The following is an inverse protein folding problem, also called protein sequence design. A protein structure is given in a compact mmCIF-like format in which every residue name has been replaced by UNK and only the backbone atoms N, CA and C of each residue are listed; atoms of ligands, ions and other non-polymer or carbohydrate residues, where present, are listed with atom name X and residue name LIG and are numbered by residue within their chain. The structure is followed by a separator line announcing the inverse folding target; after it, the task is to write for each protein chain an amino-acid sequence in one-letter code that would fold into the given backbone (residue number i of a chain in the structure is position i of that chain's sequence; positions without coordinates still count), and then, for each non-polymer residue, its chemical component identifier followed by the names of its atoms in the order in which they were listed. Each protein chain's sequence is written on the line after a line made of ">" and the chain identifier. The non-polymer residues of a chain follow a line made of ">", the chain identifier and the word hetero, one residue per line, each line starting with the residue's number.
data_IF_970042205002
#
_entry.id   IF_970042205002
#
_cell.length_a   1.000
_cell.length_b   1.000
_cell.length_c   1.000
_cell.angle_alpha   90.00
_cell.angle_beta   90.00
_cell.angle_gamma   90.00
#
_symmetry.space_group_name_H-M   'P 1'
#
loop_
_entity.id
_entity.type
_entity.pdbx_description
1 polymer ?
#
# COMPACT_ATOMS: atom_id res chain seq x y z
N UNK A 1 23.10 19.04 2.18
CA UNK A 1 22.11 19.52 1.61
C UNK A 1 20.86 20.27 2.51
N UNK A 2 21.01 19.78 4.05
CA UNK A 2 19.93 20.45 4.74
C UNK A 2 20.36 22.04 5.13
N UNK A 3 21.97 22.43 5.54
CA UNK A 3 21.98 23.53 5.48
C UNK A 3 21.73 24.77 4.87
N UNK A 4 21.41 25.09 3.35
CA UNK A 4 21.11 25.68 2.24
C UNK A 4 19.94 26.33 2.39
N UNK A 5 18.87 25.04 2.62
CA UNK A 5 17.56 25.23 2.52
C UNK A 5 16.67 24.99 3.77
N UNK A 6 16.14 26.36 4.25
CA UNK A 6 15.54 26.59 5.34
C UNK A 6 13.92 25.98 5.18
N UNK A 7 13.64 25.51 4.17
CA UNK A 7 11.91 25.19 3.81
C UNK A 7 12.18 23.63 2.92
N UNK A 8 13.27 22.65 3.23
CA UNK A 8 13.32 21.19 2.57
C UNK A 8 12.00 20.59 2.38
N UNK A 9 10.79 20.67 3.23
CA UNK A 9 9.75 20.21 3.01
C UNK A 9 8.84 20.48 1.65
N UNK A 10 8.99 21.76 1.25
CA UNK A 10 8.72 22.51 -0.35
C UNK A 10 9.68 21.83 -1.21
N UNK A 11 10.61 21.77 -1.21
CA UNK A 11 11.54 21.77 -2.31
C UNK A 11 11.48 20.06 -2.65
N UNK A 12 11.31 19.29 -1.60
CA UNK A 12 11.40 17.76 -2.01
C UNK A 12 10.33 17.13 -3.03
N UNK A 13 9.34 18.13 -3.32
CA UNK A 13 7.88 18.11 -4.57
C UNK A 13 8.76 18.24 -5.98
N UNK A 14 9.40 19.06 -5.91
CA UNK A 14 10.31 19.32 -7.35
C UNK A 14 11.68 18.32 -7.48
N UNK A 15 12.00 17.80 -6.63
CA UNK A 15 13.73 16.69 -6.82
C UNK A 15 13.42 15.91 -7.39
N UNK A 16 14.53 15.50 -8.57
CA UNK A 16 14.70 14.28 -9.30
C UNK A 16 14.45 13.27 -8.36
N UNK A 17 14.10 11.96 -9.00
CA UNK A 17 13.92 10.35 -8.58
C UNK A 17 14.87 10.38 -7.52
N UNK A 18 14.14 9.82 -6.53
CA UNK A 18 15.47 9.53 -5.34
C UNK A 18 16.13 8.49 -5.65
N UNK A 19 15.28 6.94 -5.74
CA UNK A 19 16.62 6.09 -6.32
C UNK A 19 17.31 6.64 -7.80
N UNK A 20 17.08 7.29 -8.20
CA UNK A 20 18.07 7.50 -9.47
C UNK A 20 19.08 8.26 -9.31
N UNK A 21 19.11 9.75 -8.15
CA UNK A 21 19.87 10.79 -7.66
C UNK A 21 20.87 9.70 -6.43
N UNK A 22 20.19 8.44 -5.78
CA UNK A 22 21.29 7.81 -4.84
C UNK A 22 21.97 7.10 -5.92
N UNK A 23 21.83 6.31 -7.21
CA UNK A 23 22.41 5.97 -7.89
C UNK A 23 23.92 6.70 -8.47
N UNK A 24 23.51 7.77 -8.37
CA UNK A 24 24.53 9.24 -9.23
C UNK A 24 25.33 9.36 -8.45
N UNK A 25 24.62 9.24 -7.13
CA UNK A 25 25.88 10.19 -5.86
C UNK A 25 26.75 8.64 -5.74
N UNK A 26 26.03 7.49 -5.41
CA UNK A 26 26.55 6.09 -4.89
C UNK A 26 28.22 6.38 -4.83
N UNK A 27 29.08 6.39 -6.62
CA UNK A 27 30.04 6.45 -6.65
C UNK A 27 30.63 7.37 -6.01
N UNK A 28 30.26 8.60 -5.65
CA UNK A 28 31.14 9.89 -5.01
C UNK A 28 31.04 9.76 -3.51
N UNK A 29 29.80 9.08 -2.93
CA UNK A 29 29.73 8.53 -1.77
C UNK A 29 30.85 8.13 -0.78
N UNK A 30 31.34 7.13 -1.62
CA UNK A 30 32.70 5.93 -1.00
C UNK A 30 33.87 7.09 -1.36
N UNK A 31 34.12 8.45 -2.25
CA UNK A 31 35.35 9.22 -1.38
C UNK A 31 34.75 10.46 -1.02
N UNK A 32 33.59 10.65 -0.55
CA UNK A 32 32.99 11.65 0.19
C UNK A 32 33.28 10.89 1.75
N UNK A 33 32.78 9.63 2.40
CA UNK A 33 32.87 9.15 3.54
C UNK A 33 34.30 8.76 4.19
N UNK A 34 35.81 8.91 2.75
CA UNK A 34 36.81 9.10 3.27
C UNK A 34 37.28 10.48 4.02
N UNK A 35 36.42 11.54 3.44
CA UNK A 35 36.95 12.65 3.82
C UNK A 35 35.95 13.64 4.64
N UNK A 36 35.01 13.34 4.86
CA UNK A 36 33.86 13.69 5.97
C UNK A 36 33.67 13.80 7.35
N UNK A 37 33.41 14.56 8.41
CA UNK A 37 33.27 14.07 9.75
C UNK A 37 31.62 14.29 10.24
N UNK A 38 31.58 12.70 10.57
CA UNK A 38 30.19 12.09 11.11
C UNK A 38 29.31 13.54 11.97
N UNK A 39 30.10 14.86 12.19
CA UNK A 39 29.60 15.91 12.94
C UNK A 39 28.65 16.62 12.29
N UNK A 40 28.97 16.69 11.06
CA UNK A 40 28.15 17.26 10.03
C UNK A 40 26.73 16.60 9.94
N UNK A 41 26.83 15.12 9.26
CA UNK A 41 25.61 14.82 9.39
C UNK A 41 24.47 14.67 10.76
N UNK A 42 25.45 14.64 11.78
CA UNK A 42 24.79 14.54 13.44
C UNK A 42 24.02 16.40 13.69
N UNK A 43 24.67 16.98 13.46
CA UNK A 43 24.45 18.85 13.20
C UNK A 43 22.80 18.53 12.26
N UNK A 44 23.24 17.86 11.11
CA UNK A 44 21.97 18.48 9.91
C UNK A 44 20.42 17.44 10.56
N UNK A 45 20.82 16.14 10.88
CA UNK A 45 19.73 15.53 11.66
C UNK A 45 19.12 16.02 12.66
N UNK A 46 20.16 16.19 13.81
CA UNK A 46 19.70 17.16 15.07
C UNK A 46 18.95 18.65 14.44
N UNK A 47 19.02 19.44 13.28
CA UNK A 47 18.55 20.60 12.76
C UNK A 47 17.11 20.30 12.06
N UNK A 48 17.16 19.36 11.31
CA UNK A 48 15.97 18.57 10.86
C UNK A 48 15.09 18.28 12.08
N UNK A 49 15.23 17.26 13.12
CA UNK A 49 14.71 17.31 14.19
C UNK A 49 14.04 18.28 15.32
N UNK A 50 14.80 19.30 15.40
CA UNK A 50 14.13 20.67 16.26
C UNK A 50 13.76 21.36 15.22
N UNK A 51 13.55 21.54 13.90
CA UNK A 51 12.70 22.43 13.44
C UNK A 51 11.35 22.99 14.15
N UNK A 52 11.33 24.16 14.33
CA UNK A 52 10.45 25.21 14.51
C UNK A 52 9.18 24.86 14.38
N UNK A 53 8.07 24.82 15.16
CA UNK A 53 6.18 24.32 14.58
C UNK A 53 6.27 25.95 13.43
N UNK A 54 5.32 25.14 12.43
CA UNK A 54 5.39 25.70 11.45
C UNK A 54 4.22 26.51 12.04
N UNK A 55 4.31 28.11 11.51
CA UNK A 55 3.07 29.00 11.66
C UNK A 55 1.57 28.92 10.78
N UNK A 56 1.87 28.34 9.51
CA UNK A 56 0.87 28.51 8.39
C UNK A 56 0.36 27.39 8.93
N UNK A 57 -0.98 27.43 9.16
CA UNK A 57 -1.66 25.13 8.96
C UNK A 57 -1.67 24.67 7.96
N UNK A 58 -1.82 25.58 6.36
CA UNK A 58 -1.61 24.52 4.99
C UNK A 58 -0.15 23.74 5.56
N UNK A 59 0.91 24.30 5.51
CA UNK A 59 2.77 23.53 5.77
C UNK A 59 2.19 22.22 6.43
N UNK A 60 1.32 21.74 7.46
CA UNK A 60 1.26 20.25 8.26
C UNK A 60 0.36 19.44 7.02
N UNK A 61 0.21 19.87 5.87
CA UNK A 61 -0.98 18.85 4.89
C UNK A 61 0.53 17.96 4.53
N UNK A 62 1.85 18.44 4.00
CA UNK A 62 3.21 17.49 3.67
C UNK A 62 4.32 17.31 4.68
N UNK A 63 4.12 17.96 5.33
CA UNK A 63 5.31 18.13 6.62
C UNK A 63 5.82 16.75 7.33
N UNK A 64 6.96 16.87 6.64
CA UNK A 64 7.42 15.02 7.26
C UNK A 64 7.85 15.14 8.94
N UNK A 65 7.72 16.51 9.69
CA UNK A 65 7.73 15.99 11.01
C UNK A 65 6.30 16.03 11.66
N UNK A 66 5.79 16.61 11.41
CA UNK A 66 4.09 16.88 12.07
C UNK A 66 3.11 16.83 11.03
N UNK A 67 2.05 16.99 12.30
CA UNK A 67 0.88 16.69 11.36
C UNK A 67 -0.44 17.33 12.51
N UNK A 68 -1.55 18.32 11.22
CA UNK A 68 -2.28 18.56 12.35
C UNK A 68 -3.63 17.87 12.35
N UNK A 69 -4.47 17.15 12.91
CA UNK A 69 -5.62 15.90 12.91
C UNK A 69 -6.50 17.02 11.49
N UNK A 70 -6.96 17.76 11.75
CA UNK A 70 -7.94 18.87 10.60
C UNK A 70 -7.26 18.54 8.94
N UNK A 71 -5.96 18.06 8.97
CA UNK A 71 -5.65 18.47 7.56
C UNK A 71 -4.60 17.00 7.33
N UNK A 72 -5.10 15.93 7.54
CA UNK A 72 -5.15 14.63 7.64
C UNK A 72 -5.76 14.26 6.21
N UNK A 73 -5.39 13.13 5.49
CA UNK A 73 -6.71 12.74 4.43
C UNK A 73 -7.25 12.08 4.81
N UNK A 74 -8.40 11.68 4.25
CA UNK A 74 -9.90 11.07 4.28
C UNK A 74 -9.65 9.64 4.83
N UNK A 75 -8.15 8.86 4.43
CA UNK A 75 -7.61 7.86 4.77
C UNK A 75 -6.43 7.62 5.53
N UNK A 76 -6.76 8.50 6.45
CA UNK A 76 -5.42 8.79 7.26
C UNK A 76 -6.38 9.12 8.49
N UNK A 77 -5.32 8.65 9.69
CA UNK A 77 -6.14 8.86 11.38
C UNK A 77 -4.40 8.66 12.32
N UNK A 78 -4.88 9.57 13.39
CA UNK A 78 -3.58 9.55 14.47
C UNK A 78 -3.53 7.96 15.20
N UNK A 79 -2.67 6.90 15.12
CA UNK A 79 -2.72 6.13 15.88
C UNK A 79 -1.61 5.61 16.57
N UNK A 80 -0.68 5.72 17.77
CA UNK A 80 -2.27 5.80 18.99
C UNK A 80 -1.72 7.50 18.65
N UNK A 81 -2.57 8.03 19.53
CA UNK A 81 -3.10 9.28 19.90
C UNK A 81 -1.85 9.83 20.41
N UNK A 82 -0.58 10.46 20.12
CA UNK A 82 0.72 10.80 20.85
C UNK A 82 0.59 12.01 21.39
N UNK A 83 1.80 12.60 22.15
CA UNK A 83 1.29 13.95 22.53
C UNK A 83 1.42 14.56 21.65
N UNK A 84 0.46 15.82 22.12
CA UNK A 84 0.56 17.05 21.93
C UNK A 84 1.81 18.09 21.93
N UNK A 85 2.45 17.82 20.58
CA UNK A 85 3.87 18.94 20.70
C UNK A 85 3.75 20.50 21.03
N UNK A 86 2.27 21.01 20.57
CA UNK A 86 2.23 22.30 20.40
C UNK A 86 0.90 22.65 19.99
N UNK A 87 0.78 24.13 19.29
CA UNK A 87 -0.59 24.44 19.12
C UNK A 87 -0.43 24.99 17.51
N UNK A 88 -0.85 25.08 16.53
CA UNK A 88 -0.74 26.09 15.57
C UNK A 88 -2.37 26.37 15.41
N UNK A 89 -2.67 27.51 15.47
CA UNK A 89 -4.27 28.69 15.59
C UNK A 89 -4.77 27.94 16.44
N UNK A 90 -4.58 27.40 17.15
CA UNK A 90 -5.60 26.31 18.65
C UNK A 90 -5.54 25.46 18.09
N UNK A 91 -5.80 23.98 16.88
CA UNK A 91 -4.98 23.29 16.46
C UNK A 91 -3.95 22.71 17.13
N UNK A 92 -3.92 21.06 17.91
CA UNK A 92 -3.35 20.54 18.33
C UNK A 92 -2.20 19.83 17.23
N UNK A 93 -0.82 20.03 17.12
CA UNK A 93 0.19 19.46 16.71
C UNK A 93 0.66 18.40 17.03
N UNK A 94 0.50 16.73 16.45
CA UNK A 94 1.10 15.94 16.57
C UNK A 94 2.62 15.47 15.73
N UNK A 95 3.20 14.62 16.25
CA UNK A 95 4.04 13.97 15.54
C UNK A 95 3.45 13.39 13.63
N UNK A 96 4.26 13.44 12.72
CA UNK A 96 3.74 12.92 11.54
C UNK A 96 3.79 11.45 11.68
N UNK A 97 5.00 10.70 12.67
CA UNK A 97 5.10 9.19 13.11
C UNK A 97 3.91 8.33 13.73
N UNK A 98 2.81 9.38 14.27
CA UNK A 98 1.39 9.27 14.97
C UNK A 98 0.44 8.82 13.40
N UNK A 99 0.61 9.54 12.60
CA UNK A 99 -0.42 9.61 11.05
C UNK A 99 -0.19 8.24 10.62
N UNK A 100 -1.53 7.37 10.48
CA UNK A 100 -1.10 6.11 10.00
C UNK A 100 -2.36 5.91 8.58
N UNK A 101 -2.00 5.78 7.75
CA UNK A 101 -2.54 5.21 6.59
C UNK A 101 -3.34 4.20 6.60
N UNK A 102 -4.93 4.36 6.32
CA UNK A 102 -5.93 3.43 6.20
C UNK A 102 -6.62 2.53 4.99
N UNK A 103 -6.68 1.61 4.88
CA UNK A 103 -7.31 0.89 3.60
C UNK A 103 -8.45 -0.30 3.59
N UNK A 104 -9.12 -0.17 2.71
CA UNK A 104 -10.06 -1.21 2.74
C UNK A 104 -9.68 -2.60 3.28
N UNK A 105 -10.56 -3.65 3.69
CA UNK A 105 -10.37 -4.86 3.58
C UNK A 105 -9.50 -5.07 2.45
N UNK A 106 -10.32 -4.82 1.20
CA UNK A 106 -9.48 -5.34 -0.10
C UNK A 106 -8.44 -4.90 -0.30
N UNK A 107 -8.12 -3.63 0.15
CA UNK A 107 -6.81 -2.79 -0.03
C UNK A 107 -5.60 -3.54 0.72
N UNK A 108 -5.84 -4.20 1.80
CA UNK A 108 -5.03 -4.65 2.57
C UNK A 108 -4.88 -6.22 2.30
N UNK A 109 -5.47 -6.74 1.46
CA UNK A 109 -5.54 -7.99 1.31
C UNK A 109 -4.32 -8.41 -0.43
N UNK A 110 -4.38 -6.74 -1.20
CA UNK A 110 -3.71 -7.06 -1.89
C UNK A 110 -2.19 -7.14 -1.56
N UNK A 111 -1.75 -6.67 -0.40
CA UNK A 111 -0.49 -6.18 0.14
C UNK A 111 -0.62 -7.65 1.56
N UNK A 112 -1.15 -8.68 1.13
CA UNK A 112 -0.59 -9.91 1.99
C UNK A 112 -1.15 -9.91 3.34
N UNK A 113 -2.21 -9.10 3.38
CA UNK A 113 -2.75 -8.40 5.13
C UNK A 113 -4.27 -9.09 5.18
N UNK A 114 -4.33 -9.20 6.31
CA UNK A 114 -5.89 -9.39 6.84
C UNK A 114 -6.17 -8.70 7.63
N UNK A 115 -7.50 -8.54 8.32
CA UNK A 115 -8.40 -7.97 9.12
C UNK A 115 -8.59 -8.75 10.44
N UNK A 116 -7.79 -8.72 11.05
CA UNK A 116 -8.20 -9.33 12.46
C UNK A 116 -9.83 -9.80 12.78
N UNK A 117 -10.35 -11.32 12.86
CA UNK A 117 -11.55 -11.53 13.62
C UNK A 117 -12.22 -10.41 14.34
N UNK A 118 -13.23 -10.31 14.57
CA UNK A 118 -14.03 -8.96 15.89
C UNK A 118 -13.29 -7.74 15.58
N UNK A 119 -11.99 -7.25 14.84
CA UNK A 119 -11.56 -5.91 14.62
C UNK A 119 -12.58 -5.25 14.18
N UNK A 120 -13.17 -3.27 14.72
CA UNK A 120 -14.06 -2.69 14.31
C UNK A 120 -12.78 -1.66 13.22
N UNK A 121 -13.87 -0.83 12.41
CA UNK A 121 -12.90 -0.15 11.75
C UNK A 121 -12.63 0.88 12.46
N UNK A 122 -11.03 1.61 12.01
CA UNK A 122 -10.53 2.37 13.09
C UNK A 122 -11.44 3.68 11.93
N UNK A 123 -11.71 4.11 10.90
CA UNK A 123 -12.97 5.21 10.27
C UNK A 123 -13.62 4.58 9.29
N UNK A 124 -14.59 4.97 9.25
CA UNK A 124 -15.62 5.05 8.06
C UNK A 124 -16.17 6.40 6.99
N UNK A 125 -15.87 6.06 5.84
CA UNK A 125 -16.08 7.58 5.18
C UNK A 125 -17.01 6.69 4.21
N UNK A 126 -17.83 8.04 4.28
CA UNK A 126 -19.00 8.19 3.15
C UNK A 126 -18.86 8.65 1.71
N UNK A 127 -18.90 7.24 0.67
CA UNK A 127 -18.92 7.90 -0.63
C UNK A 127 -19.91 8.75 -0.98
N UNK A 128 -19.78 9.74 -1.81
CA UNK A 128 -20.76 10.61 -2.33
C UNK A 128 -21.37 9.70 -3.39
N UNK A 129 -23.02 9.62 -3.29
CA UNK A 129 -23.25 9.00 -4.09
C UNK A 129 -23.09 9.28 -5.78
N UNK A 130 -22.45 8.47 -6.90
CA UNK A 130 -22.45 8.98 -8.19
C UNK A 130 -23.86 8.42 -8.73
N UNK A 131 -24.41 10.04 -8.98
CA UNK A 131 -25.97 10.34 -10.32
C UNK A 131 -24.93 9.53 -10.93
N UNK A 132 -25.08 8.59 -11.57
CA UNK A 132 -24.64 7.98 -12.84
C UNK A 132 -26.48 7.84 -13.46
N UNK A 133 -26.40 8.76 -14.46
CA UNK A 133 -27.67 8.62 -15.72
C UNK A 133 -28.21 6.84 -16.08
N UNK A 134 -28.85 7.02 -15.49
CA UNK A 134 -29.59 5.79 -15.85
C UNK A 134 -29.97 5.31 -17.32
N UNK A 135 -29.23 4.60 -18.03
CA UNK A 135 -29.10 3.95 -19.15
C UNK A 135 -28.30 2.91 -19.41
N UNK A 136 -28.19 1.86 -18.58
CA UNK A 136 -27.80 0.80 -19.06
C UNK A 136 -28.59 -0.01 -17.96
N UNK A 137 -29.01 -1.38 -18.73
CA UNK A 137 -30.05 -2.30 -18.12
C UNK A 137 -29.82 -3.26 -17.10
N UNK A 138 -30.53 -3.66 -16.03
CA UNK A 138 -30.30 -4.78 -15.45
C UNK A 138 -29.18 -5.35 -15.05
N UNK A 139 -29.33 -4.96 -13.44
CA UNK A 139 -28.26 -5.88 -12.48
C UNK A 139 -29.38 -6.48 -11.01
N UNK A 140 -29.76 -7.25 -11.05
CA UNK A 140 -30.06 -7.72 -9.85
C UNK A 140 -28.97 -7.57 -9.11
N UNK A 141 -29.76 -6.54 -8.06
CA UNK A 141 -28.98 -7.31 -6.46
C UNK A 141 -28.89 -5.61 -5.73
N UNK A 142 -29.74 -6.41 -4.60
CA UNK A 142 -30.50 -5.24 -3.42
C UNK A 142 -28.82 -5.01 -2.43
N UNK A 143 -27.81 -4.80 -2.95
CA UNK A 143 -26.34 -5.18 -2.30
C UNK A 143 -26.17 -3.09 -2.75
N UNK A 144 -26.23 -2.63 -3.66
CA UNK A 144 -26.24 -0.97 -3.54
C UNK A 144 -26.45 -0.19 -2.81
N UNK A 145 -27.08 0.10 -2.28
CA UNK A 145 -27.75 0.28 -0.92
C UNK A 145 -26.61 0.62 0.12
N UNK A 146 -26.05 -0.85 0.57
CA UNK A 146 -24.82 -1.42 1.28
C UNK A 146 -23.66 -0.19 1.64
N UNK A 147 -23.42 -0.39 -0.25
CA UNK A 147 -21.70 0.71 -0.52
C UNK A 147 -21.48 1.66 -0.23
N UNK A 148 -22.82 2.52 0.17
CA UNK A 148 -22.63 4.24 0.57
C UNK A 148 -21.16 4.22 1.62
N UNK A 149 -20.50 3.47 2.36
CA UNK A 149 -19.70 3.47 3.46
C UNK A 149 -18.63 2.97 2.65
N UNK A 150 -17.48 3.45 3.33
CA UNK A 150 -15.99 2.86 2.71
C UNK A 150 -15.58 2.53 4.05
N UNK A 151 -15.12 1.12 4.88
CA UNK A 151 -14.77 0.86 6.38
C UNK A 151 -13.11 0.85 6.20
N UNK A 152 -12.72 1.08 6.70
CA UNK A 152 -11.18 2.01 6.81
C UNK A 152 -10.47 1.30 8.00
N UNK A 153 -9.45 0.57 7.64
CA UNK A 153 -9.04 -0.26 8.35
C UNK A 153 -7.39 -0.33 8.85
N UNK A 154 -6.61 0.19 9.60
CA UNK A 154 -4.87 0.51 9.54
C UNK A 154 -4.18 -0.71 10.11
N UNK A 155 -3.01 -0.69 9.79
CA UNK A 155 -2.17 -1.86 9.80
C UNK A 155 -1.69 -2.62 11.01
N UNK A 156 -2.20 -1.86 12.31
CA UNK A 156 -2.34 -2.47 13.53
C UNK A 156 -3.63 -2.98 13.80
N UNK A 157 -4.63 -3.24 13.25
CA UNK A 157 -5.49 -4.08 12.96
C UNK A 157 -5.82 -5.29 12.36
N UNK A 158 -4.62 -5.39 11.97
CA UNK A 158 -4.37 -6.66 10.56
C UNK A 158 -3.15 -7.73 11.04
N UNK A 159 -3.11 -8.54 10.61
CA UNK A 159 -2.35 -10.30 10.40
C UNK A 159 -2.24 -10.13 8.81
N UNK A 160 -1.26 -11.03 8.76
CA UNK A 160 -0.75 -11.87 7.57
C UNK A 160 -1.99 -12.57 7.56
N UNK A 161 -2.18 -12.65 6.22
CA UNK A 161 -3.24 -13.13 4.91
C UNK A 161 -3.19 -14.53 5.40
N UNK A 162 -4.25 -15.37 5.47
CA UNK A 162 -3.82 -16.63 6.06
C UNK A 162 -4.73 -17.51 4.64
N UNK A 163 -3.89 -18.27 3.77
CA UNK A 163 -3.99 -18.47 2.54
C UNK A 163 -4.65 -20.56 2.82
N UNK A 164 -5.20 -20.96 2.49
CA UNK A 164 -5.34 -22.56 2.43
C UNK A 164 -3.83 -22.95 1.52
N UNK A 165 -3.11 -23.79 2.70
CA UNK A 165 -2.11 -24.40 1.82
C UNK A 165 -2.21 -25.40 1.14
N UNK A 166 -1.55 -25.53 0.02
CA UNK A 166 -0.69 -26.61 -1.26
C UNK A 166 -0.91 -28.03 -0.59
N UNK A 167 -1.71 -28.73 -0.93
CA UNK A 167 -1.13 -30.78 0.04
C UNK A 167 -1.60 -31.57 -1.26
N UNK A 168 -0.65 -32.19 -1.01
CA UNK A 168 -0.57 -33.78 -2.26
C UNK A 168 -0.62 -33.05 -3.61
N UNK A 169 0.32 -32.03 -3.37
CA UNK A 169 0.34 -31.46 -5.12
C UNK A 169 -0.97 -30.79 -5.76
N UNK A 170 -1.75 -30.36 -5.41
CA UNK A 170 -2.99 -29.83 -5.40
C UNK A 170 -2.88 -27.98 -4.93
N UNK A 171 -2.84 -27.50 -5.68
CA UNK A 171 -3.21 -26.14 -5.75
C UNK A 171 -4.82 -25.94 -5.36
N UNK A 172 -4.58 -25.14 -4.10
CA UNK A 172 -5.88 -24.48 -3.78
C UNK A 172 -6.45 -23.54 -4.25
N UNK A 173 -8.02 -23.31 -4.30
CA UNK A 173 -8.77 -22.84 -5.32
C UNK A 173 -9.63 -22.00 -4.82
N UNK A 174 -9.70 -20.59 -5.48
CA UNK A 174 -11.16 -20.14 -4.74
C UNK A 174 -12.83 -20.81 -5.27
N UNK A 175 -13.33 -19.92 -5.09
CA UNK A 175 -14.85 -20.39 -5.68
C UNK A 175 -14.58 -20.48 -6.97
N UNK A 176 -14.03 -19.36 -7.57
CA UNK A 176 -14.51 -19.41 -9.19
C UNK A 176 -12.83 -20.24 -9.92
N UNK A 177 -12.50 -20.96 -8.96
CA UNK A 177 -11.87 -22.07 -9.92
C UNK A 177 -10.00 -21.72 -10.07
N UNK A 178 -9.42 -20.76 -9.48
CA UNK A 178 -8.54 -19.82 -9.64
C UNK A 178 -7.42 -19.33 -8.19
N UNK A 179 -6.62 -18.84 -8.43
CA UNK A 179 -6.29 -18.05 -7.31
C UNK A 179 -5.90 -16.88 -7.59
N UNK A 180 -5.94 -15.69 -6.65
CA UNK A 180 -6.02 -14.21 -6.81
C UNK A 180 -4.63 -14.85 -6.57
N UNK A 181 -3.82 -13.25 -7.65
CA UNK A 181 -2.19 -13.34 -7.28
C UNK A 181 -2.52 -11.70 -7.22
N UNK A 182 -2.43 -11.31 -6.06
CA UNK A 182 -2.61 -9.62 -6.10
C UNK A 182 -0.67 -9.08 -6.04
N UNK A 183 0.21 -9.38 -5.41
CA UNK A 183 1.02 -9.66 -4.66
C UNK A 183 2.30 -11.32 -4.72
N UNK A 184 3.35 -11.44 -4.57
CA UNK A 184 3.85 -12.30 -4.04
C UNK A 184 3.22 -12.71 -2.97
N UNK A 185 3.26 -12.04 -1.85
CA UNK A 185 2.44 -12.05 -0.90
C UNK A 185 1.15 -12.88 -0.54
N UNK A 186 0.43 -12.99 -1.49
CA UNK A 186 -1.01 -13.25 -1.64
C UNK A 186 -0.89 -14.61 -2.17
N UNK A 187 -0.22 -15.64 -2.38
CA UNK A 187 0.01 -16.61 -2.64
C UNK A 187 0.35 -18.03 -1.63
N UNK A 188 -0.83 -18.88 -2.01
CA UNK A 188 -0.95 -19.83 -1.42
C UNK A 188 -0.15 -20.35 -0.87
N UNK A 189 0.46 -21.01 0.70
CA UNK A 189 1.62 -21.14 1.43
C UNK A 189 2.30 -22.90 0.48
N UNK A 190 3.16 -22.94 -0.26
CA UNK A 190 3.49 -24.26 -0.77
C UNK A 190 3.45 -24.18 -2.38
N UNK A 191 3.10 -22.50 -2.92
CA UNK A 191 2.81 -22.58 -4.20
C UNK A 191 3.77 -21.86 -5.11
N UNK A 192 3.60 -21.55 -6.14
CA UNK A 192 4.51 -20.81 -6.88
C UNK A 192 4.12 -20.25 -8.58
N UNK A 193 4.12 -18.68 -8.49
CA UNK A 193 3.18 -18.16 -9.51
C UNK A 193 4.43 -17.96 -10.96
N UNK A 194 4.10 -18.85 -11.96
CA UNK A 194 4.96 -18.46 -13.16
C UNK A 194 4.15 -18.15 -14.03
N UNK A 195 5.21 -17.08 -14.41
CA UNK A 195 4.40 -15.73 -15.68
C UNK A 195 4.90 -16.28 -16.76
N UNK A 196 4.69 -17.35 -17.30
CA UNK A 196 5.04 -17.54 -18.45
C UNK A 196 4.05 -18.00 -19.84
N UNK A 197 4.30 -17.15 -20.72
CA UNK A 197 3.49 -17.68 -22.08
C UNK A 197 3.08 -19.32 -22.17
N UNK A 198 1.80 -19.62 -22.82
CA UNK A 198 1.50 -20.61 -22.72
C UNK A 198 1.55 -22.21 -21.64
N UNK A 199 2.12 -21.27 -20.33
CA UNK A 199 2.71 -21.95 -19.80
C UNK A 199 1.22 -23.43 -19.38
N UNK A 200 -0.06 -23.20 -19.21
CA UNK A 200 -1.13 -23.89 -19.37
C UNK A 200 -0.64 -25.28 -19.83
N UNK A 201 -0.07 -25.23 -21.23
CA UNK A 201 -0.21 -26.50 -22.33
C UNK A 201 0.56 -27.29 -21.33
N UNK A 202 1.66 -26.94 -21.26
CA UNK A 202 3.19 -27.48 -20.30
C UNK A 202 2.59 -28.57 -19.07
N UNK A 203 1.91 -27.43 -18.49
CA UNK A 203 1.40 -28.40 -17.30
C UNK A 203 0.38 -29.60 -17.45
N UNK A 204 -1.03 -28.97 -18.57
CA UNK A 204 -1.49 -29.73 -19.20
C UNK A 204 -0.49 -31.36 -19.31
N UNK A 205 -0.01 -31.39 -20.13
CA UNK A 205 1.08 -32.41 -20.38
C UNK A 205 1.97 -33.01 -19.51
N UNK A 206 2.26 -32.18 -18.70
CA UNK A 206 3.09 -32.92 -17.53
C UNK A 206 2.04 -33.79 -16.24
N UNK A 207 0.51 -33.32 -16.49
CA UNK A 207 -0.58 -33.93 -15.56
C UNK A 207 -0.12 -33.47 -14.07
N UNK A 208 0.22 -32.23 -14.23
CA UNK A 208 0.68 -31.38 -12.94
C UNK A 208 -0.72 -30.66 -13.02
N UNK A 209 -1.35 -30.64 -11.36
CA UNK A 209 -2.82 -29.82 -11.11
C UNK A 209 -2.04 -28.08 -11.07
N UNK A 210 -2.70 -27.33 -11.65
CA UNK A 210 -2.65 -25.89 -11.61
C UNK A 210 -3.98 -25.39 -11.21
N UNK A 211 -3.34 -23.86 -11.19
CA UNK A 211 -4.41 -22.72 -10.81
C UNK A 211 -4.35 -21.42 -11.66
N UNK A 212 -5.28 -21.12 -12.49
CA UNK A 212 -5.34 -19.60 -13.45
C UNK A 212 -4.62 -18.63 -11.95
N UNK A 213 -3.73 -17.79 -12.61
CA UNK A 213 -3.52 -16.86 -11.21
C UNK A 213 -4.36 -15.44 -12.23
N UNK A 214 -5.36 -14.89 -11.54
CA UNK A 214 -5.89 -13.62 -11.30
C UNK A 214 -5.16 -12.59 -11.15
N UNK A 215 -4.71 -11.99 -11.70
CA UNK A 215 -3.12 -10.66 -11.74
C UNK A 215 -4.42 -9.06 -11.21
N UNK A 216 -5.35 -9.23 -11.54
CA UNK A 216 -6.22 -8.18 -11.20
C UNK A 216 -6.98 -7.69 -12.77
N UNK A 217 -7.38 -6.38 -12.41
CA UNK A 217 -8.66 -6.39 -13.61
C UNK A 217 -8.38 -5.25 -14.68
N UNK A 218 -8.71 -5.50 -15.67
CA UNK A 218 -8.76 -4.28 -17.01
C UNK A 218 -9.79 -3.35 -17.04
N UNK A 219 -10.04 -2.29 -17.66
CA UNK A 219 -10.88 -1.49 -17.73
C UNK A 219 -11.26 -0.92 -19.00
N UNK A 220 -11.44 -1.50 -19.97
CA UNK A 220 -11.90 -1.54 -21.56
C UNK A 220 -13.11 -1.23 -21.90
N UNK A 221 -13.12 0.02 -23.27
CA UNK A 221 -15.03 0.30 -22.96
C UNK A 221 -15.75 -0.13 -21.89
N UNK A 222 -16.09 0.63 -21.14
CA UNK A 222 -16.45 0.52 -19.79
C UNK A 222 -16.66 -0.66 -19.79
N UNK A 223 -16.24 -1.62 -19.87
CA UNK A 223 -16.44 -3.23 -19.11
C UNK A 223 -15.23 -3.20 -18.11
N UNK A 224 -14.86 -4.18 -17.23
CA UNK A 224 -14.27 -4.63 -16.35
C UNK A 224 -14.37 -5.74 -16.41
N UNK A 225 -12.90 -6.41 -16.93
CA UNK A 225 -12.83 -7.89 -17.15
C UNK A 225 -11.59 -8.26 -16.40
N UNK A 226 -11.33 -9.71 -15.62
CA UNK A 226 -10.48 -9.77 -14.89
C UNK A 226 -9.27 -10.76 -15.99
N UNK A 227 -8.02 -9.97 -15.68
CA UNK A 227 -6.79 -10.49 -16.18
C UNK A 227 -5.87 -11.28 -15.69
N UNK A 228 -5.48 -12.18 -16.39
CA UNK A 228 -4.41 -13.69 -16.09
C UNK A 228 -3.53 -13.49 -16.91
N UNK A 229 -2.49 -13.82 -15.66
CA UNK A 229 -1.17 -13.77 -16.08
C UNK A 229 -0.39 -14.96 -15.60
N UNK A 230 -0.24 -16.20 -16.40
CA UNK A 230 0.20 -17.83 -16.49
C UNK A 230 -0.35 -18.54 -15.22
N UNK A 231 0.44 -19.01 -14.37
CA UNK A 231 -0.24 -20.56 -13.49
C UNK A 231 -0.15 -20.57 -12.38
N UNK A 232 -0.35 -20.95 -11.33
CA UNK A 232 -0.14 -21.14 -10.37
C UNK A 232 -0.14 -22.79 -9.49
N UNK A 233 1.63 -23.00 -9.35
CA UNK A 233 1.45 -24.70 -9.12
C UNK A 233 2.42 -24.57 -7.96
N UNK A 234 1.95 -25.81 -7.67
CA UNK A 234 2.76 -26.20 -6.04
C UNK A 234 4.55 -26.06 -6.61
N UNK A 235 4.90 -25.90 -5.05
CA UNK A 235 6.15 -25.43 -5.31
C UNK A 235 7.53 -26.89 -5.78
N UNK A 236 7.21 -28.22 -5.61
CA UNK A 236 7.50 -28.81 -5.93
C UNK A 236 7.77 -29.69 -7.51
N UNK A 237 6.98 -28.74 -8.21
CA UNK A 237 6.56 -28.56 -9.89
C UNK A 237 7.24 -27.60 -10.08
N UNK A 238 8.15 -26.49 -9.50
CA UNK A 238 8.83 -25.36 -10.32
C UNK A 238 9.46 -25.88 -11.55
N UNK A 239 10.58 -26.34 -11.30
CA UNK A 239 11.59 -26.79 -12.15
C UNK A 239 11.45 -28.25 -12.80
N UNK A 240 10.21 -28.52 -12.79
CA UNK A 240 9.85 -29.66 -13.68
C UNK A 240 9.81 -30.07 -15.07
#
# INVERSE_FOLDING_TARGET
>A
LYRYCLQWHRIVQGRVNPEWWEKVLAPLEQLELAATNDSEDMELQTRALTEPLPTNQQAYRDHHLYALEKWLHKNQVLHPKGPVLGFCKGHPVYPRSCVQTLQSRHGWLTEGLQVRENESPAKIVTRPKRIFNSQSRESNSNEDELQATTELYGKWQLEPLQLPGAVNGIVPKNERGQVDVWSEKCLPPGTVHLSKPRIFQVAKRLGIDYAPAMIGFDYRSGRCAPVYDGIVVCAEFKNA
#
